data_IF_665864082747
#
_entry.id   IF_665864082747
#
_cell.length_a   1.000
_cell.length_b   1.000
_cell.length_c   1.000
_cell.angle_alpha   90.00
_cell.angle_beta   90.00
_cell.angle_gamma   90.00
#
_symmetry.space_group_name_H-M   'P 1'
#
loop_
_entity.id
_entity.type
_entity.pdbx_description
1 polymer ?
#
# COMPACT_ATOMS: atom_id res chain seq x y z
N UNK A 1 6.11 -8.62 3.22
CA UNK A 1 5.97 -7.62 1.83
C UNK A 1 6.15 -8.95 0.18
N UNK A 2 5.33 -8.54 -0.33
CA UNK A 2 5.92 -8.99 -1.63
C UNK A 2 5.58 -7.75 -2.34
N UNK A 3 6.79 -6.71 -2.44
CA UNK A 3 5.97 -5.58 -2.79
C UNK A 3 5.81 -5.56 -4.24
N UNK A 4 5.37 -6.66 -5.19
CA UNK A 4 4.54 -6.79 -6.24
C UNK A 4 3.48 -6.25 -6.40
N UNK A 5 2.95 -6.90 -5.39
CA UNK A 5 1.34 -6.99 -4.94
C UNK A 5 1.01 -5.56 -4.89
N UNK A 6 1.76 -4.49 -4.11
CA UNK A 6 1.28 -3.20 -3.55
C UNK A 6 1.07 -2.70 -4.68
N UNK A 7 2.36 -2.98 -5.57
CA UNK A 7 2.39 -2.12 -7.07
C UNK A 7 1.46 -2.42 -8.02
N UNK A 8 1.19 -3.37 -8.35
CA UNK A 8 -0.22 -4.35 -9.20
C UNK A 8 -1.20 -3.51 -8.88
N UNK A 9 -1.68 -3.90 -7.22
CA UNK A 9 -2.46 -2.85 -6.46
C UNK A 9 -2.96 -1.05 -7.09
N UNK A 10 -1.87 -0.97 -6.81
CA UNK A 10 -2.05 0.48 -7.73
C UNK A 10 -2.22 0.81 -9.01
N UNK A 11 -1.66 0.02 -9.72
CA UNK A 11 -2.20 -0.64 -10.89
C UNK A 11 -3.03 -0.37 -11.53
N UNK A 12 -4.12 -1.82 -11.02
CA UNK A 12 -5.02 -2.02 -11.05
C UNK A 12 -6.10 -0.83 -10.31
N UNK A 13 -5.68 0.10 -9.59
CA UNK A 13 -6.58 1.09 -9.11
C UNK A 13 -6.74 2.48 -10.09
N UNK A 14 -5.64 2.39 -10.76
CA UNK A 14 -5.45 3.50 -11.79
C UNK A 14 -4.98 4.42 -10.79
N UNK A 15 -4.35 4.92 -9.57
CA UNK A 15 -4.44 5.48 -8.61
C UNK A 15 -2.88 6.21 -8.96
N UNK A 16 -2.37 7.30 -9.19
CA UNK A 16 -0.73 7.77 -9.68
C UNK A 16 -0.35 7.51 -7.22
N UNK A 17 0.87 8.11 -7.27
CA UNK A 17 1.91 8.15 -5.94
C UNK A 17 1.49 9.85 -5.45
N UNK A 18 1.09 10.31 -6.25
CA UNK A 18 0.42 11.78 -5.87
C UNK A 18 -0.90 11.82 -5.45
N UNK A 19 -1.97 10.88 -6.24
CA UNK A 19 -2.97 11.37 -5.32
C UNK A 19 -2.98 10.51 -4.34
N UNK A 20 -2.19 9.11 -4.22
CA UNK A 20 -2.44 8.68 -2.98
C UNK A 20 -1.87 9.32 -1.67
N UNK A 21 -0.88 10.55 -1.74
CA UNK A 21 -0.41 11.28 -1.04
C UNK A 21 -1.32 12.16 -0.80
N UNK A 22 -2.63 12.91 -1.57
CA UNK A 22 -3.53 13.75 -1.52
C UNK A 22 -4.27 13.41 -0.67
N UNK A 23 -4.68 11.50 -0.77
CA UNK A 23 -5.62 11.17 -0.38
C UNK A 23 -5.55 10.93 1.50
N UNK A 24 -4.10 10.61 1.18
CA UNK A 24 -3.65 10.11 2.58
C UNK A 24 -3.01 10.64 3.57
N UNK A 25 -2.92 12.18 2.95
CA UNK A 25 -1.73 13.42 3.50
C UNK A 25 -0.51 12.82 3.99
N UNK A 26 0.02 11.51 3.37
CA UNK A 26 1.70 10.98 3.52
C UNK A 26 2.34 11.96 2.34
N UNK A 27 3.47 11.60 3.08
CA UNK A 27 5.04 12.34 2.10
C UNK A 27 4.50 11.27 0.87
N UNK A 28 4.95 11.88 -0.67
CA UNK A 28 5.31 11.27 -1.95
C UNK A 28 6.18 10.11 -1.75
N UNK A 29 7.14 10.81 -1.48
CA UNK A 29 8.58 10.04 -1.09
C UNK A 29 8.46 8.80 -0.35
N UNK A 30 7.61 8.88 1.02
CA UNK A 30 7.25 8.05 1.89
C UNK A 30 6.72 7.05 0.86
N UNK A 31 5.82 7.12 0.32
CA UNK A 31 4.62 6.32 -0.28
C UNK A 31 5.48 5.81 -0.90
N UNK A 32 6.42 6.50 -1.49
CA UNK A 32 7.33 5.68 -3.29
C UNK A 32 7.91 4.98 -2.62
N UNK A 33 8.74 4.94 -1.19
CA UNK A 33 9.60 3.83 -0.56
C UNK A 33 9.05 2.55 -0.39
N UNK A 34 7.57 2.72 0.37
CA UNK A 34 6.66 2.08 0.51
C UNK A 34 5.95 0.85 -0.86
N UNK A 35 5.21 1.45 -1.66
CA UNK A 35 5.16 0.95 -2.83
C UNK A 35 6.30 0.47 -3.61
N UNK A 36 7.39 0.71 -4.12
CA UNK A 36 8.31 0.27 -4.03
C UNK A 36 9.23 -0.70 -3.40
N UNK A 37 8.65 -1.52 -2.14
CA UNK A 37 9.39 -2.12 -1.48
C UNK A 37 10.58 -1.69 -0.70
N UNK A 38 11.21 -0.32 -0.61
CA UNK A 38 12.22 0.22 -0.09
C UNK A 38 11.72 0.30 1.48
N UNK A 39 10.97 0.58 1.87
CA UNK A 39 10.00 0.00 2.66
C UNK A 39 9.64 -1.08 3.73
N UNK A 40 10.08 -1.67 4.24
CA UNK A 40 9.85 -3.60 4.78
C UNK A 40 8.85 -3.22 5.70
N UNK A 41 8.88 -2.27 6.84
CA UNK A 41 8.27 -2.23 7.86
C UNK A 41 7.50 -0.94 7.84
N UNK A 42 7.10 -0.61 7.38
CA UNK A 42 5.94 0.97 7.35
C UNK A 42 4.87 0.56 8.57
N UNK A 43 4.89 2.19 9.04
CA UNK A 43 4.10 1.91 10.44
C UNK A 43 2.34 1.47 10.45
N UNK A 44 1.99 1.25 10.95
CA UNK A 44 0.28 0.41 11.00
C UNK A 44 -0.95 1.49 10.69
N UNK A 45 -0.49 2.79 10.95
CA UNK A 45 -1.26 3.89 10.44
C UNK A 45 -1.01 3.91 9.04
N UNK A 46 0.18 3.88 8.15
CA UNK A 46 0.34 3.90 6.90
C UNK A 46 -0.24 3.23 6.01
N UNK A 47 -0.07 1.72 6.70
CA UNK A 47 -0.60 1.07 5.93
C UNK A 47 -2.34 0.84 5.91
N UNK A 48 -3.17 1.53 6.82
CA UNK A 48 -4.30 1.78 7.03
C UNK A 48 -4.58 3.04 6.00
N UNK A 49 -3.94 3.55 5.99
CA UNK A 49 -4.29 4.95 5.16
C UNK A 49 -4.39 4.86 3.88
N UNK A 50 -3.07 3.84 3.46
CA UNK A 50 -2.82 3.46 2.24
C UNK A 50 -4.16 2.03 1.47
N UNK A 51 -4.48 1.41 2.50
CA UNK A 51 -5.72 0.74 2.34
C UNK A 51 -6.81 1.75 2.00
N UNK A 52 -7.69 2.53 2.49
CA UNK A 52 -8.76 3.49 2.48
C UNK A 52 -8.09 4.08 1.25
N UNK A 53 -7.34 4.77 1.62
CA UNK A 53 -6.78 5.31 -0.10
C UNK A 53 -7.22 5.07 -1.05
N UNK A 54 -6.78 3.34 -1.79
CA UNK A 54 -7.01 2.28 -2.36
C UNK A 54 -8.17 1.65 -2.32
N UNK A 55 -9.43 1.80 -1.34
CA UNK A 55 -10.21 0.90 -1.11
C UNK A 55 -10.16 -0.15 -1.01
N UNK A 56 -9.08 -0.81 -0.27
CA UNK A 56 -8.56 -2.21 -0.29
C UNK A 56 -9.65 -2.80 0.54
N UNK A 57 -10.15 -4.47 -0.26
CA UNK A 57 -10.83 -5.17 1.29
C UNK A 57 -10.19 -5.90 2.12
N UNK A 58 -10.45 -6.26 3.22
CA UNK A 58 -9.47 -7.19 4.25
C UNK A 58 -8.46 -8.12 3.62
N UNK A 59 -9.26 -8.86 2.48
CA UNK A 59 -8.14 -9.66 1.66
C UNK A 59 -7.15 -9.45 1.10
N UNK A 60 -7.16 -8.39 0.44
CA UNK A 60 -6.20 -7.48 -0.04
C UNK A 60 -5.13 -6.59 0.79
N UNK A 61 -5.83 -6.40 1.84
CA UNK A 61 -5.10 -5.62 2.75
C UNK A 61 -4.23 -6.74 3.67
N UNK A 62 -5.18 -7.73 3.82
CA UNK A 62 -3.99 -8.46 4.82
C UNK A 62 -2.82 -9.11 3.86
N UNK A 63 -2.70 -9.41 2.47
CA UNK A 63 -1.84 -9.80 1.22
C UNK A 63 -1.27 -8.78 1.06
N UNK A 64 -1.55 -7.17 1.49
CA UNK A 64 -0.73 -6.20 0.92
C UNK A 64 0.38 -6.33 2.84
N UNK A 65 -0.11 -6.54 3.77
CA UNK A 65 0.69 -6.24 4.96
C UNK A 65 1.86 -7.88 4.57
N UNK A 66 1.69 -8.85 3.78
CA UNK A 66 2.30 -9.80 3.60
C UNK A 66 2.41 -10.95 4.37
N UNK A 67 0.89 -10.44 5.31
CA UNK A 67 0.27 -12.04 5.74
C UNK A 67 -0.09 -12.83 4.73
N UNK A 68 0.63 -13.99 4.61
CA UNK A 68 0.19 -15.35 4.00
C UNK A 68 -0.65 -16.16 4.69
N UNK A 69 -2.39 -16.11 4.39
CA UNK A 69 -2.26 -17.47 4.99
C UNK A 69 -2.29 -18.47 4.49
N UNK A 70 -0.95 -19.27 5.64
CA UNK A 70 -0.38 -20.10 4.84
C UNK A 70 -1.47 -21.42 5.21
N UNK A 71 -1.98 -21.63 4.15
CA UNK A 71 -3.45 -23.02 5.00
C UNK A 71 -3.21 -24.14 4.11
#
# INVERSE_FOLDING_TARGET
>A
MKNDNLKNIINRKNISIKELSRITHLNDSHLGKIINGKTKNPGIDYLIAIAEALELSNDEFVELCGYKNDN
#
